data_IF_418706210915
#
_entry.id   IF_418706210915
#
_cell.length_a   1.000
_cell.length_b   1.000
_cell.length_c   1.000
_cell.angle_alpha   90.00
_cell.angle_beta   90.00
_cell.angle_gamma   90.00
#
_symmetry.space_group_name_H-M   'P 1'
#
loop_
_entity.id
_entity.type
_entity.pdbx_description
1 polymer ?
#
# COMPACT_ATOMS: atom_id res chain seq x y z
N UNK A 1 -5.01 -35.86 -6.72
CA UNK A 1 -4.24 -34.58 -6.59
C UNK A 1 -3.31 -33.74 -5.54
N UNK A 2 -2.95 -32.96 -6.18
CA UNK A 2 -1.22 -32.55 -5.66
C UNK A 2 -1.56 -31.41 -4.75
N UNK A 3 -1.26 -31.23 -3.48
CA UNK A 3 -1.47 -30.61 -2.44
C UNK A 3 -0.71 -29.09 -2.91
N UNK A 4 0.56 -29.63 -3.11
CA UNK A 4 1.58 -28.92 -3.26
C UNK A 4 0.80 -27.38 -4.31
N UNK A 5 0.50 -28.50 -6.02
CA UNK A 5 0.56 -27.86 -6.89
C UNK A 5 -0.70 -26.83 -6.24
N UNK A 6 -1.73 -27.14 -5.36
CA UNK A 6 -3.31 -26.25 -5.68
C UNK A 6 -2.90 -25.22 -4.29
N UNK A 7 -2.05 -25.05 -3.36
CA UNK A 7 -1.34 -24.41 -2.39
C UNK A 7 -0.75 -23.21 -3.50
N UNK A 8 0.20 -23.82 -3.84
CA UNK A 8 0.82 -22.71 -5.06
C UNK A 8 0.07 -21.97 -5.72
N UNK A 9 -1.05 -22.39 -6.62
CA UNK A 9 -1.84 -21.81 -7.88
C UNK A 9 -3.02 -21.02 -6.86
N UNK A 10 -3.25 -21.09 -5.79
CA UNK A 10 -3.95 -20.02 -5.14
C UNK A 10 -3.10 -19.11 -3.95
N UNK A 11 -1.92 -19.39 -3.53
CA UNK A 11 -1.30 -18.17 -2.85
C UNK A 11 -1.67 -16.94 -3.78
N UNK A 12 -1.65 -15.62 -2.94
CA UNK A 12 -1.75 -14.49 -3.70
C UNK A 12 -0.86 -13.82 -3.70
N UNK A 13 -0.71 -13.76 -5.30
CA UNK A 13 0.65 -13.37 -6.48
C UNK A 13 0.75 -11.78 -5.45
N UNK A 14 1.78 -11.10 -5.03
CA UNK A 14 2.46 -9.81 -4.68
C UNK A 14 2.04 -8.91 -5.75
N UNK A 15 1.12 -8.08 -5.75
CA UNK A 15 1.26 -6.78 -6.80
C UNK A 15 2.24 -5.73 -6.89
N UNK A 16 3.04 -6.11 -7.95
CA UNK A 16 4.32 -5.75 -8.15
C UNK A 16 3.85 -4.22 -9.04
N UNK A 17 4.32 -2.89 -8.98
CA UNK A 17 4.22 -2.39 -9.94
C UNK A 17 4.43 -1.87 -11.07
N UNK A 18 3.84 -2.08 -12.03
CA UNK A 18 4.41 -1.86 -13.53
C UNK A 18 5.53 -1.23 -14.12
N UNK A 19 5.99 -0.21 -13.07
CA UNK A 19 7.08 0.68 -13.12
C UNK A 19 8.15 0.01 -12.70
N UNK A 20 8.10 -1.15 -11.61
CA UNK A 20 9.40 -1.61 -10.77
C UNK A 20 10.35 -2.59 -12.09
N UNK A 21 9.71 -3.09 -13.30
CA UNK A 21 10.65 -3.10 -14.02
C UNK A 21 11.50 -2.14 -15.24
N UNK A 22 11.31 -1.09 -15.15
CA UNK A 22 11.74 0.09 -15.42
C UNK A 22 12.26 1.24 -14.50
N UNK A 23 12.82 0.60 -13.57
CA UNK A 23 12.68 1.70 -12.76
C UNK A 23 14.49 2.48 -12.96
N UNK A 24 15.37 1.83 -13.25
CA UNK A 24 16.56 2.27 -14.43
C UNK A 24 16.73 3.28 -15.71
N UNK A 25 15.46 2.86 -16.42
CA UNK A 25 15.41 3.50 -17.41
C UNK A 25 14.50 4.85 -17.11
N UNK A 26 13.41 4.77 -16.02
CA UNK A 26 12.97 6.13 -15.21
C UNK A 26 13.67 6.77 -14.47
N UNK A 27 14.62 6.23 -13.66
CA UNK A 27 15.73 7.78 -13.33
C UNK A 27 16.95 8.26 -14.19
N UNK A 28 16.87 7.44 -15.01
CA UNK A 28 17.83 7.70 -16.34
C UNK A 28 17.25 9.33 -16.67
N UNK A 29 15.65 8.94 -17.01
CA UNK A 29 15.25 10.13 -17.65
C UNK A 29 14.91 11.30 -17.18
N UNK A 30 14.51 11.04 -15.96
CA UNK A 30 14.45 11.97 -14.78
C UNK A 30 15.58 12.71 -14.41
N UNK A 31 16.92 12.52 -14.40
CA UNK A 31 17.89 12.74 -14.56
C UNK A 31 18.58 13.88 -15.33
N UNK A 32 18.26 13.34 -16.77
CA UNK A 32 18.06 14.05 -18.00
C UNK A 32 17.29 15.24 -18.10
N UNK A 33 16.40 15.48 -16.59
CA UNK A 33 15.27 16.85 -17.09
C UNK A 33 14.16 16.23 -17.85
N UNK A 34 13.62 15.04 -18.27
CA UNK A 34 12.27 15.05 -19.18
C UNK A 34 11.41 15.11 -17.78
N UNK A 35 10.32 15.66 -18.17
CA UNK A 35 8.71 15.43 -17.74
C UNK A 35 8.43 14.45 -17.37
N UNK A 36 7.42 13.87 -16.26
CA UNK A 36 6.51 12.63 -16.12
C UNK A 36 5.87 12.29 -17.45
N UNK A 37 5.11 13.28 -18.60
CA UNK A 37 4.84 12.88 -19.74
C UNK A 37 5.69 12.64 -20.44
N UNK A 38 6.85 12.42 -20.47
CA UNK A 38 7.72 12.21 -21.53
C UNK A 38 8.21 10.94 -21.41
N UNK A 39 8.32 10.64 -19.86
CA UNK A 39 8.51 9.47 -19.40
C UNK A 39 7.92 8.24 -19.71
N UNK A 40 6.46 8.81 -19.49
CA UNK A 40 5.49 8.00 -19.75
C UNK A 40 5.35 7.70 -21.08
N UNK A 41 5.64 8.67 -22.06
CA UNK A 41 5.28 8.25 -23.36
C UNK A 41 6.60 7.14 -24.15
N UNK A 42 7.27 7.45 -23.54
CA UNK A 42 8.89 6.82 -23.72
C UNK A 42 8.60 4.94 -23.60
N UNK A 43 7.65 4.83 -22.01
CA UNK A 43 7.60 3.66 -21.46
C UNK A 43 6.22 2.86 -22.16
N UNK A 44 5.47 3.78 -22.93
CA UNK A 44 4.20 3.10 -23.78
C UNK A 44 5.34 2.66 -24.83
N UNK A 45 6.46 2.89 -25.61
CA UNK A 45 7.01 2.39 -26.71
C UNK A 45 7.54 1.30 -26.44
N UNK A 46 8.16 1.06 -24.58
CA UNK A 46 8.66 -0.34 -24.47
C UNK A 46 7.66 -1.54 -24.43
N UNK A 47 6.57 -0.75 -23.28
CA UNK A 47 6.10 -1.80 -22.44
C UNK A 47 5.00 -2.80 -23.39
N UNK A 48 4.69 -3.99 -23.60
CA UNK A 48 3.75 -4.30 -24.15
C UNK A 48 2.27 -4.01 -23.67
N UNK A 49 2.00 -4.19 -22.50
CA UNK A 49 1.07 -3.61 -21.45
C UNK A 49 1.28 -2.26 -20.81
N UNK A 50 -0.21 -1.30 -21.86
CA UNK A 50 -0.26 0.50 -21.36
C UNK A 50 -0.63 0.50 -19.96
N UNK A 51 -1.62 -0.45 -19.35
CA UNK A 51 -2.39 -0.10 -18.66
C UNK A 51 -1.62 0.47 -17.34
N UNK A 52 -2.07 1.42 -16.79
CA UNK A 52 -1.43 1.99 -15.69
C UNK A 52 -0.14 2.69 -15.66
N UNK A 53 0.09 3.04 -17.17
CA UNK A 53 1.27 4.15 -17.82
C UNK A 53 0.67 5.26 -17.64
N UNK A 54 0.65 5.99 -16.53
CA UNK A 54 -0.23 7.62 -16.45
C UNK A 54 0.64 8.22 -16.13
N UNK A 55 0.54 9.61 -16.31
CA UNK A 55 1.63 10.85 -15.40
C UNK A 55 1.23 10.43 -13.32
N UNK A 56 0.21 10.23 -13.53
CA UNK A 56 -0.62 10.15 -12.15
C UNK A 56 -0.26 8.78 -11.53
N UNK A 57 0.04 8.32 -11.92
CA UNK A 57 0.58 6.78 -11.55
C UNK A 57 1.99 6.95 -11.29
N UNK A 58 2.67 7.23 -12.18
CA UNK A 58 4.29 7.77 -12.37
C UNK A 58 4.74 8.68 -10.89
N UNK A 59 3.83 9.60 -10.88
CA UNK A 59 3.64 10.71 -9.63
C UNK A 59 3.48 9.77 -8.30
N UNK A 60 2.82 9.15 -8.06
CA UNK A 60 2.30 8.64 -7.06
C UNK A 60 3.49 6.99 -6.85
N UNK A 61 4.34 6.53 -7.74
CA UNK A 61 5.07 5.70 -8.08
C UNK A 61 6.20 6.54 -7.04
N UNK A 62 6.60 7.43 -7.76
CA UNK A 62 8.04 8.15 -7.51
C UNK A 62 7.76 8.94 -5.75
N UNK A 63 6.78 9.03 -5.76
CA UNK A 63 5.96 10.30 -4.15
C UNK A 63 6.61 8.79 -2.87
N UNK A 64 5.99 7.02 -3.67
CA UNK A 64 5.90 6.45 -2.49
C UNK A 64 7.74 6.72 -1.61
N UNK A 65 7.59 6.45 -0.33
CA UNK A 65 8.32 6.18 0.77
C UNK A 65 9.64 5.24 -0.19
N UNK A 66 10.70 5.33 -0.69
CA UNK A 66 11.46 3.98 -1.45
C UNK A 66 11.42 3.14 -0.17
N UNK A 67 10.61 2.42 -0.31
CA UNK A 67 10.69 0.98 1.04
C UNK A 67 12.44 0.92 1.10
N UNK A 68 13.08 1.41 2.18
CA UNK A 68 14.44 0.78 2.39
C UNK A 68 14.25 -0.99 2.40
N UNK A 69 14.57 -1.54 1.56
CA UNK A 69 14.31 -2.83 1.26
C UNK A 69 15.81 -2.96 2.42
N UNK A 70 15.42 -3.57 3.62
CA UNK A 70 16.32 -4.14 4.60
C UNK A 70 16.64 -5.68 3.03
N UNK A 71 17.35 -5.47 3.03
CA UNK A 71 17.93 -6.60 2.11
C UNK A 71 18.84 -6.87 3.71
N UNK A 72 18.19 -7.78 4.11
CA UNK A 72 19.30 -9.18 4.74
C UNK A 72 19.98 -9.02 4.19
N UNK A 73 21.22 -8.67 3.90
CA UNK A 73 22.62 -8.48 4.09
C UNK A 73 23.30 -9.12 4.82
N UNK A 74 23.50 -10.21 5.85
CA UNK A 74 24.82 -10.73 6.56
C UNK A 74 24.54 -10.56 7.76
N UNK A 75 24.78 -11.28 8.34
CA UNK A 75 25.11 -11.39 10.08
C UNK A 75 26.62 -11.11 10.05
N UNK A 76 27.04 -10.37 10.71
CA UNK A 76 28.56 -9.80 11.66
C UNK A 76 28.03 -8.47 11.19
N UNK A 77 28.17 -7.59 12.10
CA UNK A 77 29.04 -7.51 13.86
C UNK A 77 28.46 -6.96 14.90
N UNK A 78 28.69 -7.37 15.90
CA UNK A 78 28.34 -6.55 16.93
C UNK A 78 29.46 -5.37 17.56
N UNK A 79 29.08 -3.64 17.17
CA UNK A 79 29.88 -3.19 18.10
C UNK A 79 29.54 -1.77 17.00
N UNK A 80 28.55 -0.86 17.31
CA UNK A 80 28.81 0.80 18.14
C UNK A 80 27.46 1.39 18.09
N UNK A 81 26.59 1.15 19.07
CA UNK A 81 25.84 2.64 19.39
C UNK A 81 26.71 3.66 19.45
N UNK A 82 25.85 4.60 18.77
CA UNK A 82 25.06 5.76 19.60
C UNK A 82 24.56 7.33 18.97
N UNK A 83 23.34 7.39 19.06
CA UNK A 83 22.80 8.80 19.35
C UNK A 83 21.91 8.47 17.61
N UNK A 84 20.63 8.22 17.97
CA UNK A 84 19.25 8.28 17.38
C UNK A 84 18.62 9.53 19.06
N UNK A 85 18.74 10.74 18.34
CA UNK A 85 17.67 12.13 19.07
C UNK A 85 16.70 11.51 18.75
N UNK A 86 15.68 10.39 19.95
CA UNK A 86 14.22 10.57 20.60
C UNK A 86 13.42 11.89 19.42
N UNK A 87 12.82 12.26 18.79
CA UNK A 87 12.17 13.11 18.83
C UNK A 87 11.09 13.03 19.41
N UNK A 88 10.80 13.26 20.19
CA UNK A 88 9.40 13.81 21.43
C UNK A 88 8.03 14.30 20.30
N UNK A 89 7.54 13.63 19.84
CA UNK A 89 5.88 13.85 19.31
C UNK A 89 5.16 12.20 19.55
N UNK A 90 5.46 11.94 20.75
CA UNK A 90 3.85 11.22 21.02
C UNK A 90 2.76 11.61 21.01
N UNK A 91 2.58 10.81 19.62
CA UNK A 91 0.78 11.12 18.99
C UNK A 91 -0.24 10.00 19.41
N UNK A 92 -1.20 11.01 20.45
CA UNK A 92 -1.81 10.06 21.42
C UNK A 92 -2.78 9.53 20.48
N UNK A 93 -3.51 8.17 21.00
CA UNK A 93 -3.61 7.14 19.69
C UNK A 93 -5.21 8.55 19.48
N UNK A 94 -5.37 8.22 18.08
CA UNK A 94 -6.67 9.07 17.34
C UNK A 94 -8.09 8.17 17.91
N UNK A 95 -9.11 8.47 18.64
CA UNK A 95 -9.85 8.31 18.95
C UNK A 95 -11.06 8.07 17.68
N UNK A 96 -11.36 6.91 16.61
CA UNK A 96 -12.10 7.42 16.09
C UNK A 96 -13.58 7.41 16.09
N UNK A 97 -13.70 7.69 17.24
CA UNK A 97 -15.62 6.95 17.75
C UNK A 97 -16.00 8.63 18.20
N UNK A 98 -15.07 9.83 18.39
CA UNK A 98 -14.68 11.09 18.90
C UNK A 98 -15.87 11.89 18.28
N UNK A 99 -15.87 11.88 16.75
CA UNK A 99 -17.35 12.69 16.10
C UNK A 99 -18.37 11.65 15.92
N UNK A 100 -18.84 10.47 16.49
CA UNK A 100 -20.26 10.26 16.09
C UNK A 100 -21.14 10.44 16.90
N UNK A 101 -21.87 11.44 16.13
CA UNK A 101 -23.22 11.97 17.18
C UNK A 101 -23.81 10.75 17.34
N UNK A 102 -24.68 10.50 18.33
CA UNK A 102 -25.32 9.47 18.61
C UNK A 102 -26.52 9.61 17.48
N UNK A 103 -26.73 8.89 17.04
CA UNK A 103 -28.33 9.01 16.08
C UNK A 103 -28.99 8.53 17.21
N UNK A 104 -29.98 9.64 17.59
CA UNK A 104 -31.14 9.13 18.36
C UNK A 104 -32.58 8.39 17.70
N UNK A 105 -32.21 8.39 16.58
CA UNK A 105 -32.83 7.59 15.72
C UNK A 105 -32.79 6.25 15.37
N UNK A 106 -32.81 4.43 16.05
CA UNK A 106 -32.53 3.41 15.52
C UNK A 106 -32.86 3.80 13.90
N UNK A 107 -32.11 3.13 12.99
CA UNK A 107 -32.49 3.00 11.80
C UNK A 107 -33.62 1.54 11.53
N UNK A 108 -34.03 1.31 10.27
CA UNK A 108 -35.11 0.34 10.56
C UNK A 108 -34.52 -1.01 10.52
N UNK A 109 -33.23 -1.09 9.72
CA UNK A 109 -32.60 -2.30 10.68
C UNK A 109 -32.89 -2.75 11.22
N UNK A 110 -31.84 -1.77 12.23
CA UNK A 110 -31.60 -2.33 13.80
C UNK A 110 -33.17 -2.54 14.72
N UNK A 111 -33.69 -1.75 14.12
CA UNK A 111 -35.59 -1.86 14.93
C UNK A 111 -35.77 -3.53 14.21
N UNK A 112 -35.37 -4.17 13.36
CA UNK A 112 -36.00 -5.32 12.39
C UNK A 112 -34.62 -6.42 13.24
N UNK A 113 -33.64 -6.00 13.71
CA UNK A 113 -32.84 -6.46 14.51
C UNK A 113 -32.87 -7.47 15.78
N UNK A 114 -33.61 -5.90 16.24
CA UNK A 114 -34.17 -6.17 17.77
C UNK A 114 -35.48 -7.04 17.84
N UNK A 115 -36.32 -7.01 17.15
CA UNK A 115 -37.29 -7.60 16.59
C UNK A 115 -37.09 -9.23 16.88
N UNK A 116 -36.21 -9.59 15.78
CA UNK A 116 -35.84 -10.81 15.56
C UNK A 116 -35.10 -11.63 17.28
N UNK A 117 -34.40 -10.61 17.46
CA UNK A 117 -33.70 -11.18 19.01
C UNK A 117 -34.69 -11.60 20.10
N UNK A 118 -35.95 -10.79 20.10
CA UNK A 118 -36.85 -10.47 21.01
C UNK A 118 -37.50 -11.95 20.53
N UNK A 119 -37.91 -12.02 19.67
CA UNK A 119 -38.63 -13.01 18.99
C UNK A 119 -37.98 -14.23 19.13
N UNK A 120 -36.71 -14.75 19.06
CA UNK A 120 -36.28 -16.03 19.78
C UNK A 120 -35.86 -15.88 21.50
N UNK A 121 -36.34 -15.02 22.29
CA UNK A 121 -36.12 -14.99 23.56
C UNK A 121 -37.85 -15.45 24.47
N UNK A 122 -38.52 -15.44 23.49
CA UNK A 122 -39.85 -15.93 23.90
C UNK A 122 -40.04 -17.06 23.11
#
# INVERSE_FOLDING_TARGET
MDLEKFIQNNTPKKKISIFDEYVDDINKLLDLNYSQKQVIEYLKTKCKNKTGLTESNLSRYLKKPKKQNTKEVQNLDKNESKNIVKDKNEKKPIDIFANLKPKDSKTPFEQTMLDFVKEIKN
#
